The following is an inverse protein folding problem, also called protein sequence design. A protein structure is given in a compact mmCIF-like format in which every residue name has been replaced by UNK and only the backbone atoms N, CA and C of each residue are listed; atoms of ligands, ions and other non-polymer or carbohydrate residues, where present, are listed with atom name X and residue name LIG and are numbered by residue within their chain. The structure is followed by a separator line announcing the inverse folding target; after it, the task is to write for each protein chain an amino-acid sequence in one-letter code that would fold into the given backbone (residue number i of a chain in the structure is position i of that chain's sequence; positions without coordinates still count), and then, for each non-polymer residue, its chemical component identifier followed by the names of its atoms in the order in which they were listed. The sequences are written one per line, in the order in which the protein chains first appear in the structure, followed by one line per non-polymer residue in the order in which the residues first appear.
data_IF_703290510792
#
_entry.id   IF_703290510792
#
_cell.length_a   1.000
_cell.length_b   1.000
_cell.length_c   1.000
_cell.angle_alpha   90.00
_cell.angle_beta   90.00
_cell.angle_gamma   90.00
#
_symmetry.space_group_name_H-M   'P 1'
#
loop_
_entity.id
_entity.type
_entity.pdbx_description
1 polymer ?
#
# COMPACT_ATOMS: atom_id res chain seq x y z
N UNK A 1 18.28 10.71 -4.06
CA UNK A 1 16.36 11.31 -3.71
C UNK A 1 15.68 10.32 -3.06
N UNK A 2 15.25 10.71 -1.76
CA UNK A 2 14.73 10.42 -0.67
C UNK A 2 13.41 9.49 -1.30
N UNK A 3 13.02 8.37 -1.71
CA UNK A 3 11.93 7.46 -1.52
C UNK A 3 11.03 7.14 -0.04
N UNK A 4 10.10 7.75 -0.30
CA UNK A 4 9.13 8.24 0.85
C UNK A 4 8.00 6.71 0.95
N UNK A 5 8.95 6.08 1.88
CA UNK A 5 7.87 4.34 2.02
C UNK A 5 6.68 4.82 2.90
N UNK A 6 5.36 4.61 2.39
CA UNK A 6 3.94 4.43 3.52
C UNK A 6 3.88 3.43 4.03
N UNK A 7 3.97 3.19 5.20
CA UNK A 7 3.74 1.80 6.08
C UNK A 7 2.49 1.93 6.78
N UNK A 8 1.98 1.12 6.68
CA UNK A 8 0.14 0.96 7.53
C UNK A 8 0.28 -0.29 7.93
N UNK A 9 -0.01 -0.49 9.47
CA UNK A 9 -0.21 -1.61 10.19
C UNK A 9 -1.59 -1.87 10.12
N UNK A 10 -2.21 -2.46 9.23
CA UNK A 10 -3.81 -2.81 9.20
C UNK A 10 -4.17 -4.45 9.42
N UNK A 11 -5.23 -4.47 10.42
CA UNK A 11 -6.27 -5.72 11.04
C UNK A 11 -6.79 -6.25 10.22
N UNK A 12 -7.76 -7.36 9.99
CA UNK A 12 -8.52 -8.08 9.27
C UNK A 12 -9.51 -6.62 9.11
N UNK A 13 -10.33 -6.59 7.59
CA UNK A 13 -11.61 -5.64 7.47
C UNK A 13 -11.37 -4.15 7.70
N UNK A 14 -9.93 -3.99 7.72
CA UNK A 14 -9.42 -2.48 7.40
C UNK A 14 -9.16 -2.06 5.96
N UNK A 15 -10.11 -0.94 5.46
CA UNK A 15 -9.94 -0.18 4.32
C UNK A 15 -8.58 0.90 4.46
N UNK A 16 -8.26 0.56 3.63
CA UNK A 16 -7.10 1.75 3.77
C UNK A 16 -7.32 3.05 2.42
N UNK A 17 -7.31 3.85 2.89
CA UNK A 17 -7.99 5.33 1.61
C UNK A 17 -7.01 5.70 1.06
N UNK A 18 -6.89 5.60 -0.12
CA UNK A 18 -6.15 5.81 -1.31
C UNK A 18 -6.37 7.23 -1.79
N UNK A 19 -7.75 7.69 -1.87
CA UNK A 19 -8.52 8.81 -2.50
C UNK A 19 -7.73 10.06 -2.45
N UNK A 20 -6.51 10.04 -1.37
CA UNK A 20 -5.70 11.53 -1.79
C UNK A 20 -4.03 11.10 -1.93
N UNK A 21 -3.44 9.81 -2.19
CA UNK A 21 -2.52 9.35 -2.65
C UNK A 21 -2.18 10.38 -4.08
N UNK A 22 -0.89 10.80 -4.19
CA UNK A 22 -0.56 11.09 -5.36
C UNK A 22 -0.95 10.52 -6.83
N UNK A 23 -0.63 10.77 -8.06
CA UNK A 23 -1.29 9.62 -9.13
C UNK A 23 0.98 9.33 -9.19
N UNK A 24 0.72 7.98 -9.68
CA UNK A 24 2.02 7.46 -9.78
C UNK A 24 1.51 5.57 -9.68
N UNK A 25 2.94 4.71 -9.98
CA UNK A 25 2.81 3.35 -9.12
C UNK A 25 3.26 3.10 -7.50
N UNK A 26 2.33 2.78 -7.74
CA UNK A 26 2.92 2.11 -6.12
C UNK A 26 2.65 0.58 -5.99
N UNK A 27 2.88 0.37 -4.75
CA UNK A 27 3.26 -1.46 -4.23
C UNK A 27 2.68 -1.61 -3.14
N UNK A 28 1.63 -2.34 -3.27
CA UNK A 28 0.59 -2.76 -2.15
C UNK A 28 1.42 -3.99 -1.71
N UNK A 29 1.47 -4.04 -0.20
CA UNK A 29 1.71 -5.55 0.19
C UNK A 29 0.86 -5.55 1.35
N UNK A 30 0.50 -6.51 1.65
CA UNK A 30 -0.44 -7.13 2.64
C UNK A 30 0.34 -7.80 3.51
N UNK A 31 0.94 -7.98 4.75
CA UNK A 31 1.30 -8.58 5.64
C UNK A 31 0.24 -9.31 6.96
N UNK A 32 0.61 -10.23 6.98
CA UNK A 32 -0.16 -10.88 8.42
C UNK A 32 1.24 -11.96 9.27
N UNK A 33 1.39 -11.09 10.35
CA UNK A 33 2.31 -11.15 11.27
C UNK A 33 3.60 -10.90 10.55
N UNK A 34 4.23 -11.70 10.61
CA UNK A 34 5.98 -11.58 9.42
C UNK A 34 5.81 -11.63 7.83
N UNK A 35 4.77 -12.39 7.94
CA UNK A 35 5.19 -13.16 6.45
C UNK A 35 4.30 -11.87 5.44
N UNK A 36 4.91 -11.65 4.04
CA UNK A 36 3.61 -11.55 3.22
C UNK A 36 2.99 -12.20 2.66
N UNK A 37 1.85 -11.94 2.05
CA UNK A 37 0.51 -12.57 1.93
C UNK A 37 -0.02 -12.70 0.69
N UNK A 38 0.04 -11.04 0.04
CA UNK A 38 0.12 -10.22 -1.09
C UNK A 38 1.27 -9.09 -1.40
N UNK A 39 1.18 -9.35 -2.88
CA UNK A 39 2.07 -8.02 -3.25
C UNK A 39 1.55 -8.01 -4.53
N UNK A 40 1.00 -6.94 -4.84
CA UNK A 40 0.81 -5.96 -5.85
C UNK A 40 0.99 -4.94 -6.61
N UNK A 41 0.91 -4.52 -7.75
CA UNK A 41 1.12 -3.15 -8.31
C UNK A 41 -0.29 -1.80 -8.39
N UNK A 42 -0.19 -1.10 -7.80
CA UNK A 42 -1.55 -0.20 -8.06
C UNK A 42 -0.77 1.08 -8.69
N UNK A 43 -1.53 1.29 -9.89
CA UNK A 43 -1.38 2.19 -10.66
C UNK A 43 -2.58 3.33 -10.64
N UNK A 44 -2.15 4.16 -9.48
CA UNK A 44 -3.17 5.35 -10.24
C UNK A 44 -2.92 6.35 -10.79
N UNK A 45 -3.83 6.78 -11.75
CA UNK A 45 -3.76 7.67 -13.15
C UNK A 45 -4.43 8.96 -12.81
N UNK A 46 -5.61 8.77 -11.57
CA UNK A 46 -6.34 10.23 -11.67
C UNK A 46 -6.43 10.65 -10.38
#
# INVERSE_FOLDING_TARGET
MSSKILEFKITADEKVDIQNLPKGEYLVRIRIGEDIVLESRLMKNE
#
